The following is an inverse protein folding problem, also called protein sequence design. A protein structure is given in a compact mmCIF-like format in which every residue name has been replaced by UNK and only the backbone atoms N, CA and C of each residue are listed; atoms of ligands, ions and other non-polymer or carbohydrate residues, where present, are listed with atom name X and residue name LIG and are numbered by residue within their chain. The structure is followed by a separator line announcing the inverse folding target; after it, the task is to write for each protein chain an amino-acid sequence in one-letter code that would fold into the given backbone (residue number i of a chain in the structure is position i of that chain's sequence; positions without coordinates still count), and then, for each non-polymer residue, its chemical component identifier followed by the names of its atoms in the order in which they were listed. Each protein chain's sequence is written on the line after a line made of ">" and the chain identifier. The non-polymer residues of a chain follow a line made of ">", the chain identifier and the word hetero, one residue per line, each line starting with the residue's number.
data_IF_175630766293
#
_entry.id   IF_175630766293
#
_cell.length_a   1.000
_cell.length_b   1.000
_cell.length_c   1.000
_cell.angle_alpha   90.00
_cell.angle_beta   90.00
_cell.angle_gamma   90.00
#
_symmetry.space_group_name_H-M   'P 1'
#
loop_
_entity.id
_entity.type
_entity.pdbx_description
1 polymer ?
#
# COMPACT_ATOMS: atom_id res chain seq x y z
N UNK A 1 14.10 12.66 27.40
CA UNK A 1 12.80 12.17 28.12
C UNK A 1 13.02 11.14 29.13
N UNK A 2 13.07 11.34 30.33
CA UNK A 2 13.92 10.76 31.52
C UNK A 2 12.03 9.39 31.90
N UNK A 3 12.28 8.46 31.52
CA UNK A 3 11.04 7.60 32.29
C UNK A 3 11.33 7.57 33.82
N UNK A 4 10.08 7.71 34.76
CA UNK A 4 10.59 7.71 35.85
C UNK A 4 10.81 6.23 36.04
N UNK A 5 11.63 5.38 37.52
CA UNK A 5 11.62 4.29 37.71
C UNK A 5 10.58 3.56 37.57
N UNK A 6 11.08 2.31 37.32
CA UNK A 6 9.71 0.88 36.94
C UNK A 6 9.15 0.77 38.57
N UNK A 7 8.08 0.84 38.60
CA UNK A 7 7.29 0.21 39.44
C UNK A 7 7.19 -1.24 39.82
N UNK A 8 7.40 -1.77 40.86
CA UNK A 8 7.27 -3.12 40.88
C UNK A 8 5.86 -3.88 40.44
N UNK A 9 6.01 -5.15 39.07
CA UNK A 9 4.98 -5.55 38.86
C UNK A 9 4.83 -7.31 39.18
N UNK A 10 4.05 -7.83 38.81
CA UNK A 10 4.20 -9.62 38.53
C UNK A 10 4.44 -9.90 37.31
N UNK A 11 5.52 -10.53 37.64
CA UNK A 11 6.25 -11.16 36.75
C UNK A 11 5.64 -12.64 35.74
N UNK A 12 5.04 -13.33 36.21
CA UNK A 12 4.35 -14.40 35.79
C UNK A 12 3.03 -13.96 35.57
N UNK A 13 2.38 -12.98 35.34
CA UNK A 13 1.39 -12.57 34.39
C UNK A 13 1.50 -12.33 33.09
N UNK A 14 1.07 -12.96 31.88
CA UNK A 14 1.10 -13.10 30.52
C UNK A 14 -0.12 -12.38 30.24
N UNK A 15 0.18 -11.63 29.02
CA UNK A 15 -1.16 -11.45 27.94
C UNK A 15 -0.63 -11.48 26.60
N UNK A 16 -1.81 -11.29 25.68
CA UNK A 16 -0.99 -11.26 24.22
C UNK A 16 -0.34 -9.27 23.86
N UNK A 17 -0.85 -8.86 24.37
CA UNK A 17 -0.83 -7.47 24.15
C UNK A 17 0.35 -6.79 24.65
N UNK A 18 0.90 -7.94 25.88
CA UNK A 18 2.51 -7.75 26.73
C UNK A 18 1.86 -7.31 27.87
N UNK A 19 2.68 -6.60 28.57
CA UNK A 19 2.42 -6.45 30.30
C UNK A 19 3.31 -5.16 30.61
N UNK A 20 3.68 -4.82 31.96
CA UNK A 20 4.30 -3.90 31.99
C UNK A 20 6.13 -3.53 31.96
N UNK A 21 6.11 -2.61 30.78
CA UNK A 21 7.16 -2.32 30.36
C UNK A 21 8.14 -3.11 29.34
N UNK A 22 7.21 -3.64 28.92
CA UNK A 22 7.50 -4.73 27.90
C UNK A 22 8.47 -4.67 26.62
N UNK A 23 9.83 -4.87 26.91
CA UNK A 23 10.90 -4.55 26.07
C UNK A 23 11.19 -5.48 25.79
N UNK A 24 10.92 -6.54 25.10
CA UNK A 24 11.60 -7.41 24.46
C UNK A 24 13.00 -7.46 23.64
N UNK A 25 14.33 -8.31 24.04
CA UNK A 25 15.38 -8.25 23.29
C UNK A 25 15.27 -8.42 21.68
N UNK A 26 14.34 -9.12 21.48
CA UNK A 26 14.20 -9.33 19.65
C UNK A 26 13.01 -8.36 19.20
N UNK A 27 12.80 -7.00 19.74
CA UNK A 27 11.15 -6.36 19.22
C UNK A 27 11.71 -6.20 17.70
N UNK A 28 12.73 -5.72 16.95
CA UNK A 28 13.17 -5.28 16.03
C UNK A 28 13.04 -6.17 15.17
N UNK A 29 13.04 -7.75 15.52
CA UNK A 29 12.84 -8.73 14.21
C UNK A 29 11.66 -8.98 14.44
N UNK A 30 10.89 -9.07 15.44
CA UNK A 30 9.55 -9.34 15.48
C UNK A 30 8.67 -8.17 15.12
N UNK A 31 9.19 -6.99 15.33
CA UNK A 31 8.29 -6.06 13.92
C UNK A 31 8.85 -6.05 12.45
N UNK A 32 9.64 -6.69 12.30
CA UNK A 32 10.32 -6.48 10.89
C UNK A 32 9.50 -7.89 10.22
N UNK A 33 9.41 -9.11 11.13
CA UNK A 33 8.70 -10.40 10.43
C UNK A 33 6.97 -9.84 10.29
N UNK A 34 6.47 -8.91 11.64
CA UNK A 34 5.22 -8.39 11.41
C UNK A 34 5.02 -7.30 10.10
N UNK A 35 5.72 -6.42 10.05
CA UNK A 35 5.87 -5.80 8.83
C UNK A 35 5.67 -6.48 7.62
N UNK A 36 6.72 -7.57 7.10
CA UNK A 36 6.87 -8.08 6.41
C UNK A 36 5.41 -8.88 5.73
N UNK A 37 4.82 -9.89 6.57
CA UNK A 37 3.54 -10.07 6.69
C UNK A 37 2.88 -9.22 6.21
N UNK A 38 2.36 -8.19 7.00
CA UNK A 38 1.26 -7.46 6.67
C UNK A 38 1.65 -6.68 5.15
N UNK A 39 2.80 -6.52 4.81
CA UNK A 39 2.90 -6.31 3.39
C UNK A 39 2.74 -6.85 2.13
N UNK A 40 3.10 -8.07 2.89
CA UNK A 40 2.80 -9.54 1.74
C UNK A 40 1.18 -10.07 1.29
N UNK A 41 -0.12 -9.44 2.73
CA UNK A 41 -1.29 -9.49 2.73
C UNK A 41 -1.91 -8.28 1.71
N UNK A 42 -1.06 -7.54 1.60
CA UNK A 42 -1.73 -5.69 0.98
C UNK A 42 -1.37 -6.07 -0.35
N UNK A 43 -0.22 -6.61 -0.71
CA UNK A 43 0.43 -6.56 -1.71
C UNK A 43 -0.44 -8.10 -2.62
N UNK A 44 -0.83 -8.87 -1.78
CA UNK A 44 -1.58 -9.84 -2.75
C UNK A 44 -2.65 -9.36 -3.00
N UNK A 45 -3.47 -8.64 -2.08
CA UNK A 45 -5.02 -7.67 -2.02
C UNK A 45 -5.02 -6.53 -3.32
N UNK A 46 -3.86 -5.99 -3.11
CA UNK A 46 -3.61 -4.71 -3.96
C UNK A 46 -3.79 -5.39 -5.46
N UNK A 47 -2.75 -6.39 -5.93
CA UNK A 47 -3.45 -7.27 -7.56
C UNK A 47 -3.91 -7.66 -7.36
N UNK A 48 -4.83 -8.38 -6.50
CA UNK A 48 -6.26 -9.06 -6.86
C UNK A 48 -7.55 -7.91 -7.08
N UNK A 49 -7.12 -6.98 -6.24
CA UNK A 49 -8.45 -5.72 -6.68
C UNK A 49 -7.97 -5.07 -7.63
N UNK A 50 -6.55 -4.84 -8.31
CA UNK A 50 -6.22 -4.06 -9.53
C UNK A 50 -6.39 -4.61 -10.60
N UNK A 51 -6.32 -6.31 -10.82
CA UNK A 51 -6.62 -6.61 -11.89
C UNK A 51 -8.32 -6.90 -12.08
N UNK A 52 -9.27 -6.54 -11.24
CA UNK A 52 -10.48 -6.88 -11.03
C UNK A 52 -11.65 -5.77 -11.13
N UNK A 53 -10.37 -4.61 -11.06
CA UNK A 53 -11.32 -2.89 -11.35
C UNK A 53 -11.43 -2.58 -12.64
N UNK A 54 -12.73 -2.04 -12.92
CA UNK A 54 -13.35 -1.84 -13.73
C UNK A 54 -14.13 -0.42 -13.74
N UNK A 55 -14.25 0.20 -14.98
CA UNK A 55 -14.33 1.51 -15.08
C UNK A 55 -15.56 1.64 -15.85
N UNK A 56 -16.94 2.38 -15.40
CA UNK A 56 -17.70 2.53 -16.09
C UNK A 56 -17.81 3.10 -17.52
N UNK A 57 -17.06 4.14 -17.60
CA UNK A 57 -16.99 5.01 -18.51
C UNK A 57 -15.03 5.77 -18.32
N UNK A 58 -14.58 6.23 -19.18
CA UNK A 58 -13.51 7.26 -19.68
C UNK A 58 -12.99 7.76 -18.53
N UNK A 59 -12.73 8.26 -18.09
CA UNK A 59 -12.62 9.64 -16.75
C UNK A 59 -11.88 11.01 -18.35
N UNK A 60 -12.41 12.09 -17.94
CA UNK A 60 -11.90 13.05 -18.52
C UNK A 60 -10.16 13.12 -18.30
N UNK A 61 -9.73 13.87 -19.46
CA UNK A 61 -8.07 13.92 -19.33
C UNK A 61 -7.82 14.71 -18.36
N UNK A 62 -8.67 16.00 -18.07
CA UNK A 62 -7.99 16.62 -16.56
C UNK A 62 -8.29 15.99 -15.08
N UNK A 63 -9.23 14.89 -15.37
CA UNK A 63 -9.12 14.02 -14.12
C UNK A 63 -8.37 13.02 -13.70
N UNK A 64 -7.41 13.55 -12.56
CA UNK A 64 -6.29 13.11 -11.60
C UNK A 64 -6.72 11.62 -11.13
N UNK A 65 -6.87 10.12 -11.15
CA UNK A 65 -6.78 9.30 -10.35
C UNK A 65 -5.15 8.80 -10.04
N UNK A 66 -5.18 7.92 -8.86
CA UNK A 66 -4.20 7.25 -8.24
C UNK A 66 -4.01 6.09 -9.14
N UNK A 67 -5.25 5.62 -9.25
CA UNK A 67 -5.11 3.83 -10.39
C UNK A 67 -4.85 3.97 -11.63
N UNK A 68 -4.70 4.94 -11.87
CA UNK A 68 -3.80 5.39 -13.58
C UNK A 68 -2.49 4.47 -13.28
N UNK A 69 -2.30 4.36 -12.15
CA UNK A 69 -0.91 3.71 -12.17
C UNK A 69 -0.85 1.94 -12.09
N UNK A 70 -2.10 1.36 -12.15
CA UNK A 70 -1.82 -0.36 -11.76
C UNK A 70 -3.48 -1.13 -12.09
N UNK A 71 -4.75 0.27 -12.75
CA UNK A 71 -5.80 -0.20 -12.97
C UNK A 71 -4.99 -0.20 -14.66
N UNK A 72 -5.58 -1.56 -15.72
CA UNK A 72 -4.98 -1.88 -16.84
C UNK A 72 -6.39 -1.35 -17.89
N UNK A 73 -7.38 -1.10 -17.38
CA UNK A 73 -8.14 -0.27 -18.48
C UNK A 73 -7.43 1.31 -18.26
N UNK A 74 -7.19 1.99 -17.34
CA UNK A 74 -6.97 3.27 -17.31
C UNK A 74 -5.58 3.75 -18.13
N UNK A 75 -4.84 2.23 -17.59
CA UNK A 75 -3.54 2.64 -18.75
C UNK A 75 -3.46 1.82 -19.65
N UNK A 76 -4.71 0.93 -20.42
CA UNK A 76 -4.55 1.32 -22.29
C UNK A 76 -5.17 2.32 -22.87
N UNK A 77 -6.44 2.92 -22.03
CA UNK A 77 -6.84 4.09 -22.32
C UNK A 77 -6.00 5.54 -22.54
N UNK A 78 -5.45 5.56 -21.62
CA UNK A 78 -3.80 6.47 -21.88
C UNK A 78 -3.05 6.12 -22.75
N UNK A 79 -2.67 4.94 -23.28
CA UNK A 79 -1.84 4.69 -24.26
C UNK A 79 -2.70 4.81 -25.54
N UNK A 80 -3.78 4.53 -25.63
CA UNK A 80 -4.40 5.01 -26.76
C UNK A 80 -4.84 6.60 -26.96
N UNK A 81 -4.62 7.02 -25.86
CA UNK A 81 -4.65 8.47 -26.29
C UNK A 81 -3.67 9.50 -26.54
N UNK A 82 -2.11 8.70 -26.10
CA UNK A 82 -1.14 9.35 -26.36
C UNK A 82 -1.15 8.30 -28.30
N UNK A 83 -1.20 7.40 -28.62
CA UNK A 83 -1.13 6.83 -30.10
C UNK A 83 -2.18 8.09 -30.96
N UNK A 84 -3.04 8.31 -30.74
CA UNK A 84 -4.00 9.38 -31.14
C UNK A 84 -3.50 10.38 -31.32
N UNK A 85 -2.85 11.11 -30.42
CA UNK A 85 -2.23 12.16 -30.33
C UNK A 85 -1.23 12.60 -31.50
N UNK A 86 0.04 11.44 -31.44
CA UNK A 86 1.01 11.17 -32.16
C UNK A 86 0.61 10.85 -33.71
N UNK A 87 -0.40 10.29 -34.12
CA UNK A 87 -0.97 10.02 -35.52
C UNK A 87 -1.28 11.42 -35.70
N UNK A 88 -2.06 12.29 -35.13
CA UNK A 88 -2.73 13.58 -35.22
C UNK A 88 -1.74 14.81 -35.83
N UNK A 89 -0.34 14.62 -35.34
CA UNK A 89 0.88 15.72 -35.29
C UNK A 89 1.37 15.03 -36.48
N UNK A 90 1.56 13.55 -37.02
CA UNK A 90 2.13 13.57 -37.63
C UNK A 90 1.43 13.28 -39.44
N UNK A 91 -0.22 13.35 -39.09
CA UNK A 91 -0.69 13.82 -39.91
C UNK A 91 -0.89 15.39 -40.07
N UNK A 92 -0.59 16.25 -39.48
CA UNK A 92 -0.50 17.54 -39.82
C UNK A 92 0.67 18.60 -40.20
N UNK A 93 2.21 17.26 -39.84
CA UNK A 93 3.02 17.60 -40.97
C UNK A 93 3.50 16.97 -42.23
#
# INVERSE_FOLDING_TARGET
>A
MGGGGKIPYPKHVWSPAGGWYAQPANWRGNTLIAGAIMFGIVAVTWKFSAERETWARKPESWEWHPSRYWSKQLMQWDKEDQLKAEQSKGAKE
#
